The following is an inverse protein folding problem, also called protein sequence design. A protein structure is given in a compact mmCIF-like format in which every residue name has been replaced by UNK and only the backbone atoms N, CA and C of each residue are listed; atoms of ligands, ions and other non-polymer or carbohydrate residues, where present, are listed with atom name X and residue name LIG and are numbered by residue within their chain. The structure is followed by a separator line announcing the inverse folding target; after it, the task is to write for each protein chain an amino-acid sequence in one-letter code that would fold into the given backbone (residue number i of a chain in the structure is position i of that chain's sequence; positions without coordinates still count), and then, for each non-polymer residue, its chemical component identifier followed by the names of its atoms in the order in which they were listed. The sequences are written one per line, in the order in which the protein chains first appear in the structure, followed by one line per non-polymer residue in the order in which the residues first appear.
data_IF_792692075008
#
_entry.id   IF_792692075008
#
_cell.length_a   1.000
_cell.length_b   1.000
_cell.length_c   1.000
_cell.angle_alpha   90.00
_cell.angle_beta   90.00
_cell.angle_gamma   90.00
#
_symmetry.space_group_name_H-M   'P 1'
#
loop_
_entity.id
_entity.type
_entity.pdbx_description
1 polymer ?
#
# COMPACT_ATOMS: atom_id res chain seq x y z
N UNK A 1 -10.68 0.10 6.52
CA UNK A 1 -9.89 1.34 5.75
C UNK A 1 -10.12 2.33 5.31
N UNK A 2 -9.93 1.85 3.51
CA UNK A 2 -10.37 1.97 2.51
C UNK A 2 -12.05 1.95 1.79
N UNK A 3 -12.52 2.50 2.02
CA UNK A 3 -13.96 2.45 1.21
C UNK A 3 -15.34 3.47 0.92
N UNK A 4 -15.95 3.63 1.23
CA UNK A 4 -17.52 4.78 0.84
C UNK A 4 -16.88 5.92 0.93
N UNK A 5 -16.62 5.77 2.75
CA UNK A 5 -16.72 6.70 3.40
C UNK A 5 -15.25 7.39 3.79
N UNK A 6 -14.43 6.89 2.83
CA UNK A 6 -13.04 7.31 2.88
C UNK A 6 -12.75 8.89 2.22
N UNK A 7 -12.42 10.26 2.63
CA UNK A 7 -12.52 11.03 2.40
C UNK A 7 -11.39 11.91 2.44
N UNK A 8 -11.14 12.84 1.67
CA UNK A 8 -9.92 13.38 1.86
C UNK A 8 -9.61 14.30 3.48
N UNK A 9 -10.58 14.37 4.18
CA UNK A 9 -10.46 14.87 5.68
C UNK A 9 -10.18 13.54 6.44
N UNK A 10 -10.60 13.13 6.09
CA UNK A 10 -10.18 11.04 6.51
C UNK A 10 -8.64 10.90 6.15
N UNK A 11 -8.28 10.97 5.28
CA UNK A 11 -6.94 10.52 4.72
C UNK A 11 -6.50 11.58 5.33
N UNK A 12 -6.38 13.38 5.56
CA UNK A 12 -5.48 14.07 6.09
C UNK A 12 -5.52 13.91 8.01
N UNK A 13 -6.39 13.03 8.08
CA UNK A 13 -6.53 12.74 9.55
C UNK A 13 -5.36 11.63 9.93
N UNK A 14 -5.62 10.65 8.74
CA UNK A 14 -4.97 9.75 8.72
C UNK A 14 -3.32 9.97 9.11
N UNK A 15 -2.91 10.65 7.86
CA UNK A 15 -1.25 10.90 7.81
C UNK A 15 -0.81 11.86 9.26
N UNK A 16 -1.66 12.79 9.86
CA UNK A 16 -1.34 13.00 11.11
C UNK A 16 -1.46 12.26 12.34
N UNK A 17 -2.33 11.31 12.16
CA UNK A 17 -2.06 10.28 13.37
C UNK A 17 -0.61 9.24 13.00
N UNK A 18 -0.85 8.92 11.49
CA UNK A 18 0.85 8.13 11.51
C UNK A 18 1.95 8.67 11.61
N UNK A 19 2.29 9.89 11.28
CA UNK A 19 3.14 10.78 11.47
C UNK A 19 3.70 10.45 12.63
N UNK A 20 3.05 10.74 13.74
CA UNK A 20 3.14 10.59 15.08
C UNK A 20 3.58 9.03 15.54
N UNK A 21 3.04 8.15 15.29
CA UNK A 21 3.73 7.26 14.80
C UNK A 21 4.77 6.90 14.57
N UNK A 22 5.23 7.19 13.36
CA UNK A 22 6.89 7.35 13.12
C UNK A 22 7.62 7.91 13.94
N UNK A 23 7.27 9.40 14.60
CA UNK A 23 8.00 9.90 15.47
C UNK A 23 8.41 9.16 16.62
N UNK A 24 7.02 8.42 17.67
CA UNK A 24 7.63 7.83 18.34
C UNK A 24 8.04 6.40 18.21
N UNK A 25 8.16 5.80 16.94
CA UNK A 25 8.82 4.75 16.54
C UNK A 25 10.75 4.98 16.79
N UNK A 26 10.63 6.23 16.14
CA UNK A 26 11.96 6.77 16.16
C UNK A 26 12.80 7.47 17.83
N UNK A 27 11.86 7.89 18.02
CA UNK A 27 12.33 8.32 19.49
C UNK A 27 12.74 7.26 20.38
N UNK A 28 12.15 6.19 19.94
CA UNK A 28 12.12 4.96 21.15
C UNK A 28 13.38 3.64 20.26
N UNK A 29 13.61 3.80 19.11
CA UNK A 29 14.89 3.09 18.19
C UNK A 29 15.23 4.38 17.26
N UNK A 30 15.80 5.16 17.63
CA UNK A 30 16.84 5.77 17.03
C UNK A 30 17.41 5.38 15.88
N UNK A 31 18.21 4.15 15.92
CA UNK A 31 18.91 3.96 14.32
C UNK A 31 18.06 2.49 13.96
N UNK A 32 17.25 2.25 14.21
CA UNK A 32 15.87 1.61 13.41
C UNK A 32 15.92 2.33 11.78
N UNK A 33 15.95 1.80 10.87
CA UNK A 33 15.51 2.29 9.61
C UNK A 33 13.58 1.71 9.68
N UNK A 34 13.22 3.12 8.64
CA UNK A 34 11.50 2.50 8.76
C UNK A 34 11.19 2.42 7.69
N UNK A 35 10.51 1.81 6.97
CA UNK A 35 9.74 1.57 6.03
C UNK A 35 8.46 1.19 6.17
N UNK A 36 7.67 2.64 5.13
CA UNK A 36 6.01 2.01 5.23
C UNK A 36 5.43 1.34 3.94
N UNK A 37 4.78 0.08 3.93
CA UNK A 37 4.41 -0.05 2.99
C UNK A 37 3.08 0.35 2.55
N UNK A 38 2.69 0.58 1.69
CA UNK A 38 1.88 1.10 1.26
C UNK A 38 0.33 0.31 0.93
N UNK A 39 -0.99 0.47 1.78
CA UNK A 39 -1.72 -0.09 0.92
C UNK A 39 -1.87 -0.82 -0.53
N UNK A 40 -2.95 -2.02 -0.32
CA UNK A 40 -2.79 -2.70 -1.56
C UNK A 40 -4.11 -2.13 -2.52
N UNK A 41 -4.14 -2.51 -3.67
CA UNK A 41 -5.14 -2.45 -4.08
C UNK A 41 -6.50 -3.26 -3.97
N UNK A 42 -7.63 -2.21 -3.66
CA UNK A 42 -9.33 -3.21 -3.19
C UNK A 42 -10.37 -2.83 -4.65
N UNK A 43 -11.19 -3.72 -4.94
CA UNK A 43 -11.81 -3.25 -5.99
C UNK A 43 -13.24 -3.52 -5.64
N UNK A 44 -14.47 -2.97 -6.56
CA UNK A 44 -15.30 -3.03 -5.80
C UNK A 44 -16.49 -3.22 -7.23
N UNK A 45 -17.50 -3.58 -6.42
CA UNK A 45 -18.52 -4.13 -8.11
C UNK A 45 -19.33 -1.77 -8.34
N UNK A 46 -19.14 -1.78 -9.37
CA UNK A 46 -19.71 -0.56 -9.72
C UNK A 46 -20.92 -0.53 -11.05
N UNK A 47 -21.63 0.67 -11.19
CA UNK A 47 -22.49 0.40 -12.47
C UNK A 47 -21.33 0.02 -13.63
N UNK A 48 -20.36 0.36 -13.78
CA UNK A 48 -19.49 0.44 -14.93
C UNK A 48 -18.60 -0.85 -14.70
N UNK A 49 -18.45 -1.53 -13.99
CA UNK A 49 -17.96 -2.90 -14.16
C UNK A 49 -16.94 -2.65 -12.58
N UNK A 50 -16.24 -3.40 -12.46
CA UNK A 50 -15.37 -3.69 -10.61
C UNK A 50 -13.81 -2.76 -11.42
N UNK A 51 -14.05 -1.95 -10.41
CA UNK A 51 -13.31 -0.74 -10.39
C UNK A 51 -12.45 -0.55 -8.84
N UNK A 52 -11.03 0.02 -9.03
CA UNK A 52 -10.62 0.53 -7.38
C UNK A 52 -11.58 1.44 -6.79
N UNK A 53 -11.56 0.86 -5.20
CA UNK A 53 -11.97 1.40 -4.48
C UNK A 53 -11.59 3.11 -4.22
N UNK A 54 -12.43 4.67 -4.28
CA UNK A 54 -11.67 5.52 -4.05
C UNK A 54 -11.00 5.84 -3.28
N UNK A 55 -11.25 5.20 -1.68
CA UNK A 55 -10.37 5.25 -0.35
C UNK A 55 -9.37 4.98 -0.69
N UNK A 56 -8.60 3.62 -1.44
CA UNK A 56 -7.38 3.13 -1.58
C UNK A 56 -6.14 4.35 -2.29
N UNK A 57 -6.90 4.88 -3.14
CA UNK A 57 -6.24 6.61 -3.66
C UNK A 57 -6.00 7.40 -2.88
N UNK A 58 -6.67 8.07 -1.83
CA UNK A 58 -6.52 8.80 -0.63
C UNK A 58 -6.09 8.11 0.36
N UNK A 59 -5.69 7.18 0.54
CA UNK A 59 -4.82 6.19 1.56
C UNK A 59 -3.66 6.14 1.03
N UNK A 60 -3.46 5.79 -0.05
CA UNK A 60 -2.00 6.00 -0.58
C UNK A 60 -1.57 6.76 -0.76
N UNK A 61 -1.86 7.71 -1.39
CA UNK A 61 -1.27 9.15 -1.58
C UNK A 61 -0.93 10.00 -0.03
N UNK A 62 -1.59 10.02 0.62
CA UNK A 62 -1.66 10.50 2.03
C UNK A 62 0.00 9.54 2.74
N UNK A 63 -0.19 8.14 2.51
CA UNK A 63 1.29 7.27 3.16
C UNK A 63 2.46 7.80 2.25
N UNK A 64 2.10 8.05 1.12
CA UNK A 64 2.86 8.41 -0.14
C UNK A 64 3.98 9.52 0.71
N UNK A 65 2.97 10.32 0.81
CA UNK A 65 3.09 12.12 1.15
C UNK A 65 3.91 11.61 2.52
N UNK A 66 3.61 11.24 3.78
CA UNK A 66 3.82 11.33 5.19
C UNK A 66 5.23 10.78 5.20
N UNK A 67 5.37 9.31 4.09
CA UNK A 67 6.90 8.72 4.00
C UNK A 67 7.84 10.15 3.60
N UNK A 68 7.26 10.80 2.23
CA UNK A 68 8.64 11.78 1.94
C UNK A 68 8.83 12.86 3.21
N UNK A 69 8.06 13.24 3.88
CA UNK A 69 7.95 14.08 4.85
C UNK A 69 9.10 13.87 6.25
N UNK A 70 8.69 12.86 6.62
CA UNK A 70 8.73 11.81 7.44
C UNK A 70 10.77 11.28 7.17
N UNK A 71 10.71 11.18 5.64
CA UNK A 71 12.00 10.67 5.07
C UNK A 71 12.35 9.78 5.53
N UNK A 72 11.57 8.42 5.53
CA UNK A 72 11.37 7.06 5.64
C UNK A 72 11.20 6.36 4.17
N UNK A 73 11.76 5.71 3.96
CA UNK A 73 11.28 4.46 3.00
C UNK A 73 9.75 4.20 2.86
N UNK A 74 9.52 4.37 1.58
CA UNK A 74 7.76 3.85 1.15
C UNK A 74 8.19 2.80 0.05
N UNK A 75 7.21 1.77 0.36
CA UNK A 75 7.17 0.75 -0.92
C UNK A 75 5.54 0.41 -0.86
N UNK A 76 5.26 0.86 -2.46
CA UNK A 76 3.54 0.90 -2.77
C UNK A 76 2.96 -0.49 -3.18
N UNK A 77 2.56 -1.01 -2.42
CA UNK A 77 1.70 -2.20 -2.63
C UNK A 77 0.84 -1.93 -4.05
N UNK A 78 0.29 -1.14 -3.68
CA UNK A 78 -0.76 -0.36 -4.68
C UNK A 78 -0.28 -0.72 -6.29
N UNK A 79 0.99 -0.07 -6.06
CA UNK A 79 2.19 -0.30 -7.65
C UNK A 79 2.73 -1.63 -7.81
N UNK A 80 3.01 -2.46 -6.97
CA UNK A 80 3.22 -3.44 -6.87
C UNK A 80 2.13 -4.72 -7.83
N UNK A 81 1.08 -4.24 -7.64
CA UNK A 81 -0.47 -5.02 -8.04
C UNK A 81 -0.29 -4.76 -9.56
N UNK A 82 0.27 -3.57 -9.91
CA UNK A 82 -0.18 -2.82 -11.24
C UNK A 82 -0.74 -1.91 -11.17
N UNK A 83 -1.53 -0.93 -10.52
CA UNK A 83 -2.06 0.13 -10.04
C UNK A 83 -3.57 -0.06 -10.07
N UNK A 84 -4.02 0.98 -11.27
CA UNK A 84 -5.95 0.62 -11.00
C UNK A 84 -6.10 -0.15 -11.71
N UNK A 85 -6.95 -0.86 -10.84
CA UNK A 85 -7.66 -2.62 -10.92
C UNK A 85 -6.59 -3.59 -10.88
N UNK A 86 -5.69 -2.84 -10.23
CA UNK A 86 -4.30 -4.59 -9.85
C UNK A 86 -5.22 -5.55 -9.29
N UNK A 87 -6.24 -5.10 -8.34
CA UNK A 87 -6.52 -6.62 -7.93
C UNK A 87 -7.59 -7.18 -8.61
N UNK A 88 -8.76 -7.01 -9.47
CA UNK A 88 -9.44 -7.39 -10.84
C UNK A 88 -8.01 -8.27 -11.41
N UNK A 89 -7.15 -7.71 -12.01
CA UNK A 89 -5.85 -8.49 -12.60
C UNK A 89 -5.73 -9.93 -11.90
N UNK A 90 -5.39 -9.38 -10.24
CA UNK A 90 -4.45 -10.64 -9.54
C UNK A 90 -6.05 -11.35 -9.36
N UNK A 91 -7.10 -11.50 -8.90
CA UNK A 91 -8.32 -12.19 -9.50
C UNK A 91 -8.41 -13.29 -10.47
N UNK A 92 -7.74 -12.68 -11.42
CA UNK A 92 -7.99 -13.65 -12.62
C UNK A 92 -6.85 -14.60 -13.04
N UNK A 93 -5.80 -14.18 -12.44
CA UNK A 93 -4.29 -14.79 -12.29
C UNK A 93 -5.00 -15.74 -11.23
N UNK A 94 -5.84 -15.91 -10.41
CA UNK A 94 -5.79 -16.66 -8.91
C UNK A 94 -5.01 -16.29 -7.92
N UNK A 95 -4.30 -15.26 -7.96
CA UNK A 95 -3.36 -14.12 -7.04
C UNK A 95 -4.44 -13.90 -6.15
N UNK A 96 -5.86 -13.71 -5.85
CA UNK A 96 -6.48 -13.08 -5.27
C UNK A 96 -8.23 -13.53 -5.20
N UNK A 97 -8.57 -13.55 -4.03
CA UNK A 97 -9.71 -14.21 -4.34
C UNK A 97 -11.03 -13.01 -5.09
N UNK A 98 -12.58 -13.80 -5.30
CA UNK A 98 -13.01 -13.35 -5.81
C UNK A 98 -13.97 -12.08 -5.05
N UNK A 99 -13.81 -11.78 -4.10
CA UNK A 99 -13.89 -10.81 -3.06
C UNK A 99 -13.28 -9.62 -3.32
N UNK A 100 -12.40 -9.49 -4.30
CA UNK A 100 -11.59 -8.40 -4.69
C UNK A 100 -10.57 -7.78 -3.80
N UNK A 101 -10.57 -8.73 -2.53
CA UNK A 101 -10.06 -7.87 -1.24
C UNK A 101 -8.59 -8.43 -1.07
N UNK A 102 -9.08 -9.90 -0.39
CA UNK A 102 -8.07 -10.56 0.13
C UNK A 102 -7.07 -11.57 -0.98
N UNK A 103 -6.07 -11.08 -1.05
CA UNK A 103 -4.62 -12.03 -1.74
C UNK A 103 -5.02 -13.57 -1.61
N UNK A 104 -4.45 -13.99 -2.41
CA UNK A 104 -3.92 -15.73 -2.17
C UNK A 104 -2.94 -16.62 -2.00
N UNK A 105 -2.53 -17.27 -1.21
CA UNK A 105 -1.01 -17.84 -1.06
C UNK A 105 0.15 -17.29 -2.32
N UNK A 106 -0.33 -17.14 -3.58
CA UNK A 106 0.22 -17.30 -4.82
C UNK A 106 0.22 -15.63 -4.96
N UNK A 107 -0.89 -14.85 -4.82
CA UNK A 107 -0.09 -13.61 -4.80
C UNK A 107 0.47 -13.22 -3.88
N UNK A 108 -0.10 -13.77 -2.93
CA UNK A 108 1.13 -13.40 -1.95
C UNK A 108 2.99 -13.57 -2.03
N UNK A 109 3.22 -14.77 -2.59
CA UNK A 109 4.58 -15.25 -3.03
C UNK A 109 5.21 -14.34 -4.27
N UNK A 110 4.14 -13.56 -5.19
CA UNK A 110 4.44 -12.89 -6.05
C UNK A 110 5.31 -11.66 -5.45
N UNK A 111 3.90 -10.65 -4.38
CA UNK A 111 4.20 -10.05 -3.71
C UNK A 111 5.40 -9.50 -3.05
N UNK A 112 5.47 -10.63 -2.30
CA UNK A 112 6.89 -10.75 -1.05
C UNK A 112 8.09 -10.65 -1.96
N UNK A 113 7.86 -11.79 -3.20
CA UNK A 113 9.56 -11.89 -4.49
C UNK A 113 9.58 -10.07 -4.76
N UNK A 114 8.66 -9.47 -5.12
CA UNK A 114 8.52 -8.07 -5.37
C UNK A 114 9.38 -6.87 -4.34
N UNK A 115 8.68 -7.77 -2.91
CA UNK A 115 9.26 -6.54 -2.27
C UNK A 115 10.62 -6.90 -1.67
N UNK A 116 11.26 -8.19 -1.95
CA UNK A 116 12.26 -8.92 -1.27
C UNK A 116 12.73 -7.88 -2.53
N UNK A 117 13.14 -7.90 -4.06
CA UNK A 117 13.88 -7.87 -5.12
C UNK A 117 13.90 -6.11 -4.67
N UNK A 118 13.01 -5.31 -4.30
CA UNK A 118 12.97 -3.83 -4.15
C UNK A 118 14.32 -3.43 -3.29
N UNK A 119 14.24 -4.39 -2.09
CA UNK A 119 14.67 -3.98 -0.40
C UNK A 119 16.05 -4.35 -1.07
N UNK A 120 16.40 -5.25 -2.26
CA UNK A 120 17.66 -5.99 -2.50
C UNK A 120 18.23 -5.16 -3.52
N UNK A 121 17.95 -4.27 -4.15
CA UNK A 121 18.19 -3.86 -5.21
C UNK A 121 19.30 -2.47 -4.88
N UNK A 122 20.28 -2.65 -5.88
CA UNK A 122 21.64 -1.90 -5.59
C UNK A 122 22.43 -2.73 -4.40
N UNK A 123 21.56 -3.32 -3.59
CA UNK A 123 22.66 -4.20 -2.19
C UNK A 123 23.63 -5.24 -3.34
N UNK A 124 24.82 -4.73 -2.47
CA UNK A 124 26.33 -5.73 -2.99
C UNK A 124 26.86 -4.85 -4.46
N UNK A 125 26.12 -3.86 -4.85
CA UNK A 125 26.68 -2.85 -5.95
C UNK A 125 27.51 -2.08 -5.16
N UNK A 126 28.82 -2.33 -5.54
CA UNK A 126 29.94 -1.45 -4.96
C UNK A 126 30.77 -0.88 -6.12
#
# INVERSE_FOLDING_TARGET
MAGPKTTETFGRNYKGQMTKVIQMFRRCFPHASILVVGVPDRDQRTADGIKTIKGVDIIMRNQKELAQEQKVAFYSMYDAMGGKNGMSSFVKKGWASKDYTHISLKGGDHLGRKLFDALMYGYGED
#
